data_IF_551704474214
#
_entry.id   IF_551704474214
#
_cell.length_a   1.000
_cell.length_b   1.000
_cell.length_c   1.000
_cell.angle_alpha   90.00
_cell.angle_beta   90.00
_cell.angle_gamma   90.00
#
_symmetry.space_group_name_H-M   'P 1'
#
loop_
_entity.id
_entity.type
_entity.pdbx_description
1 polymer ?
#
# COMPACT_ATOMS: atom_id res chain seq x y z
N UNK A 1 21.84 -2.64 9.13
CA UNK A 1 22.49 -2.79 10.77
C UNK A 1 21.33 -2.22 11.21
N UNK A 2 21.20 -4.05 12.35
CA UNK A 2 19.87 -3.69 12.97
C UNK A 2 20.50 -2.67 14.33
N UNK A 3 19.12 -1.96 14.85
CA UNK A 3 19.47 -1.20 16.16
C UNK A 3 18.92 -1.78 16.82
N UNK A 4 20.25 -2.51 17.70
CA UNK A 4 19.53 -3.49 18.58
C UNK A 4 19.29 -3.08 19.83
N UNK A 5 18.35 -3.51 20.65
CA UNK A 5 17.93 -3.08 21.90
C UNK A 5 19.15 -3.47 22.93
N UNK A 6 19.00 -2.50 23.89
CA UNK A 6 19.92 -2.53 25.11
C UNK A 6 20.41 -3.95 25.03
N UNK A 7 19.58 -5.12 24.74
CA UNK A 7 19.47 -6.51 25.51
C UNK A 7 19.89 -7.54 24.81
N UNK A 8 20.28 -6.61 23.23
CA UNK A 8 20.53 -7.86 22.60
C UNK A 8 19.29 -8.06 21.35
N UNK A 9 18.33 -8.87 22.19
CA UNK A 9 16.74 -8.56 21.21
C UNK A 9 16.49 -8.17 20.29
N UNK A 10 16.16 -8.18 19.31
CA UNK A 10 15.16 -7.83 18.49
C UNK A 10 13.66 -7.88 18.95
N UNK A 11 12.80 -6.58 19.13
CA UNK A 11 11.25 -6.93 19.56
C UNK A 11 10.67 -6.70 18.32
N UNK A 12 9.40 -7.37 18.40
CA UNK A 12 8.33 -7.45 17.54
C UNK A 12 7.84 -5.53 16.79
N UNK A 13 7.90 -4.79 17.87
CA UNK A 13 7.96 -3.78 17.72
C UNK A 13 8.74 -2.74 16.83
N UNK A 14 9.95 -3.02 17.36
CA UNK A 14 11.30 -2.89 16.42
C UNK A 14 10.89 -3.17 15.31
N UNK A 15 10.87 -4.73 14.78
CA UNK A 15 10.85 -5.23 13.36
C UNK A 15 9.51 -4.33 12.68
N UNK A 16 8.43 -4.44 13.35
CA UNK A 16 7.00 -3.84 12.49
C UNK A 16 7.69 -2.14 12.39
N UNK A 17 8.09 -1.72 12.83
CA UNK A 17 8.48 -0.40 12.85
C UNK A 17 9.29 -0.24 11.45
N UNK A 18 10.84 -0.81 11.74
CA UNK A 18 11.61 -0.79 10.61
C UNK A 18 11.31 -1.75 9.16
N UNK A 19 10.00 -2.09 9.12
CA UNK A 19 9.45 -2.97 7.95
C UNK A 19 8.30 -1.65 7.47
N UNK A 20 7.57 -1.19 8.42
CA UNK A 20 6.93 0.66 7.83
C UNK A 20 7.89 1.49 7.70
N UNK A 21 9.24 1.74 7.92
CA UNK A 21 9.78 3.17 7.86
C UNK A 21 9.87 2.47 6.34
N UNK A 22 10.76 1.27 5.71
CA UNK A 22 11.14 0.55 4.42
C UNK A 22 9.86 0.85 3.43
N UNK A 23 8.18 0.39 3.73
CA UNK A 23 7.71 0.94 3.13
C UNK A 23 7.30 2.00 2.68
N UNK A 24 7.68 3.09 3.10
CA UNK A 24 7.68 4.47 2.99
C UNK A 24 8.87 4.54 1.84
N UNK A 25 9.94 4.41 2.58
CA UNK A 25 11.23 4.62 1.13
C UNK A 25 10.98 3.50 0.13
N UNK A 26 10.05 2.85 0.02
CA UNK A 26 10.07 1.34 -1.38
C UNK A 26 8.30 2.49 -1.70
N UNK A 27 7.81 3.41 -1.31
CA UNK A 27 6.59 4.04 -1.99
C UNK A 27 6.41 4.01 -3.31
N UNK A 28 7.75 4.38 -3.99
CA UNK A 28 7.49 4.27 -5.29
C UNK A 28 7.62 2.75 -5.97
N UNK A 29 7.98 1.82 -5.46
CA UNK A 29 7.82 0.45 -5.73
C UNK A 29 6.34 0.19 -5.85
N UNK A 30 5.89 0.54 -4.25
CA UNK A 30 4.46 0.22 -4.30
C UNK A 30 3.15 0.53 -5.06
N UNK A 31 3.53 2.32 -5.36
CA UNK A 31 2.93 2.85 -6.51
C UNK A 31 3.24 2.03 -8.08
N UNK A 32 4.14 1.90 -8.51
CA UNK A 32 4.59 1.19 -9.78
C UNK A 32 3.30 -0.15 -9.85
N UNK A 33 3.50 -1.13 -8.76
CA UNK A 33 2.48 -2.21 -8.87
C UNK A 33 0.98 -2.13 -8.80
N UNK A 34 0.73 -1.10 -7.87
CA UNK A 34 -0.73 -0.57 -7.64
C UNK A 34 -0.91 0.05 -8.92
N UNK A 35 -0.21 1.09 -9.90
CA UNK A 35 -0.93 1.40 -10.97
C UNK A 35 -1.02 0.62 -12.03
N UNK A 36 -0.02 -0.49 -12.07
CA UNK A 36 -0.29 -1.35 -13.20
C UNK A 36 -1.63 -2.59 -13.23
N UNK A 37 -2.55 -2.29 -12.34
CA UNK A 37 -3.71 -3.28 -12.00
C UNK A 37 -4.29 -1.94 -12.94
N UNK A 38 -5.27 -2.23 -13.75
CA UNK A 38 -5.77 -1.94 -14.56
C UNK A 38 -6.87 -0.83 -14.60
N UNK A 39 -7.78 -1.11 -13.78
CA UNK A 39 -8.65 -0.45 -12.68
C UNK A 39 -8.16 0.76 -11.99
N UNK A 40 -7.48 0.82 -11.29
CA UNK A 40 -6.39 1.54 -10.26
C UNK A 40 -5.31 2.13 -11.23
N UNK A 41 -4.33 1.97 -12.29
CA UNK A 41 -4.51 3.13 -12.97
C UNK A 41 -5.02 3.91 -13.71
N UNK A 42 -5.95 3.49 -14.17
CA UNK A 42 -7.05 4.62 -14.76
C UNK A 42 -7.37 4.93 -13.65
N UNK A 43 -7.97 4.94 -12.40
CA UNK A 43 -8.49 5.59 -11.36
C UNK A 43 -7.01 6.69 -11.08
N UNK A 44 -5.96 6.59 -11.37
CA UNK A 44 -4.87 7.75 -10.65
C UNK A 44 -4.92 8.14 -11.84
N UNK A 45 -4.85 8.09 -13.45
CA UNK A 45 -4.79 9.10 -14.33
C UNK A 45 -5.83 9.78 -14.82
N UNK A 46 -6.99 9.51 -14.17
CA UNK A 46 -8.86 9.90 -14.59
C UNK A 46 -8.86 11.31 -13.57
N UNK A 47 -7.74 11.26 -12.34
CA UNK A 47 -8.37 11.59 -10.67
C UNK A 47 -6.96 12.10 -9.87
N UNK A 48 -6.04 11.99 -10.66
CA UNK A 48 -4.83 12.84 -9.74
C UNK A 48 -3.94 13.42 -11.09
N UNK A 49 -3.86 14.65 -10.62
CA UNK A 49 -2.27 15.45 -11.28
C UNK A 49 -1.23 14.53 -10.30
N UNK A 50 -0.91 13.71 -10.91
CA UNK A 50 0.31 12.59 -10.36
C UNK A 50 1.78 13.39 -9.93
N UNK A 51 1.95 14.03 -11.03
CA UNK A 51 3.28 14.37 -10.87
C UNK A 51 3.30 16.45 -10.03
N UNK A 52 1.93 17.58 -10.03
CA UNK A 52 2.06 18.05 -9.33
C UNK A 52 1.62 18.12 -7.85
N UNK A 53 1.16 16.69 -7.09
CA UNK A 53 0.65 16.45 -5.85
C UNK A 53 1.46 15.08 -5.45
N UNK A 54 2.34 14.63 -6.33
CA UNK A 54 3.36 13.42 -5.81
C UNK A 54 3.46 13.45 -3.85
N UNK A 55 3.88 14.70 -3.61
CA UNK A 55 4.16 15.08 -2.08
C UNK A 55 3.11 14.39 -1.38
N UNK A 56 1.83 15.26 -2.09
CA UNK A 56 0.41 15.27 -1.43
C UNK A 56 0.02 13.54 -0.69
N UNK A 57 -0.26 13.75 -2.20
CA UNK A 57 -0.40 11.77 -1.89
C UNK A 57 0.37 11.26 -1.16
N UNK A 58 1.65 11.46 -1.72
CA UNK A 58 2.70 10.51 -0.43
C UNK A 58 2.23 10.99 1.31
N UNK A 59 1.91 11.87 1.79
CA UNK A 59 1.73 12.02 3.45
C UNK A 59 0.45 11.68 3.35
N UNK A 60 -1.01 12.06 2.15
CA UNK A 60 -1.61 10.98 2.48
C UNK A 60 -1.73 9.81 2.94
N UNK A 61 -0.78 9.08 2.51
CA UNK A 61 -1.11 7.70 2.51
C UNK A 61 -0.15 7.47 3.77
N UNK A 62 1.31 7.90 3.75
CA UNK A 62 1.60 7.96 5.13
C UNK A 62 1.25 8.15 6.33
N UNK A 63 0.18 8.97 6.65
CA UNK A 63 -0.79 9.18 7.00
C UNK A 63 -1.20 7.82 7.66
N UNK A 64 -2.48 7.69 6.60
CA UNK A 64 -2.90 6.34 6.71
C UNK A 64 -2.59 5.38 6.98
N UNK A 65 -1.24 4.68 6.64
CA UNK A 65 -0.65 3.60 6.97
C UNK A 65 0.15 3.95 8.59
N UNK A 66 0.78 5.30 9.13
CA UNK A 66 1.07 4.83 10.25
C UNK A 66 -0.21 5.14 11.00
N UNK A 67 -1.39 5.68 10.79
CA UNK A 67 -2.21 5.70 11.94
C UNK A 67 -2.97 4.26 12.14
N UNK A 68 -3.02 3.70 10.71
CA UNK A 68 -3.53 2.83 10.82
C UNK A 68 -2.82 1.61 11.41
N UNK A 69 -1.14 1.67 11.57
CA UNK A 69 -0.20 0.97 12.39
C UNK A 69 -0.32 1.10 13.79
N UNK A 70 -0.33 2.38 14.41
CA UNK A 70 -0.03 2.96 15.46
C UNK A 70 -1.16 4.06 16.14
N UNK A 71 -1.86 4.59 15.43
CA UNK A 71 -3.39 5.64 16.17
C UNK A 71 -4.35 5.09 16.93
N UNK A 72 -4.81 5.63 17.73
CA UNK A 72 -5.54 5.53 18.63
C UNK A 72 -6.82 5.18 17.59
N UNK A 73 -7.82 4.70 17.68
CA UNK A 73 -9.63 4.45 17.21
C UNK A 73 -9.78 5.59 16.89
N UNK A 74 -9.52 6.89 17.47
CA UNK A 74 -10.59 8.31 17.01
C UNK A 74 -9.06 8.29 16.02
N UNK A 75 -8.17 8.38 16.35
CA UNK A 75 -7.51 8.97 15.03
C UNK A 75 -7.55 8.22 14.05
N UNK A 76 -7.61 7.26 13.86
CA UNK A 76 -7.98 6.20 12.51
C UNK A 76 -9.03 6.33 11.83
N UNK A 77 -10.07 7.17 12.77
CA UNK A 77 -11.73 7.05 12.70
C UNK A 77 -11.51 8.43 11.78
N UNK A 78 -10.76 9.67 12.15
CA UNK A 78 -10.71 10.85 11.36
C UNK A 78 -9.46 10.83 10.29
N UNK A 79 -8.62 10.22 10.14
CA UNK A 79 -7.96 9.79 8.97
C UNK A 79 -8.98 9.09 7.39
N UNK A 80 -9.65 7.65 8.45
CA UNK A 80 -10.61 7.06 7.36
C UNK A 80 -11.43 8.58 7.27
N UNK A 81 -11.94 9.07 7.49
CA UNK A 81 -13.19 9.78 7.26
C UNK A 81 -12.43 10.95 5.99
N UNK A 82 -11.40 11.37 6.29
CA UNK A 82 -10.41 12.21 5.56
C UNK A 82 -10.41 11.56 3.81
N UNK A 83 -9.77 10.57 3.76
CA UNK A 83 -9.44 9.07 2.96
C UNK A 83 -10.92 9.15 1.80
N UNK A 84 -11.71 8.96 2.45
CA UNK A 84 -13.36 8.81 2.34
C UNK A 84 -13.80 9.77 1.63
N UNK A 85 -13.67 11.17 2.17
CA UNK A 85 -14.00 12.15 0.97
C UNK A 85 -13.01 12.52 -0.42
N UNK A 86 -11.83 11.99 0.25
CA UNK A 86 -10.34 11.92 -0.89
C UNK A 86 -11.13 11.20 -2.51
N UNK A 87 -11.60 9.96 -1.53
CA UNK A 87 -12.12 8.81 -2.65
C UNK A 87 -13.59 9.16 -3.11
N UNK A 88 -14.39 9.66 -2.50
CA UNK A 88 -15.76 10.42 -3.26
C UNK A 88 -15.72 10.42 -4.72
N UNK A 89 -15.22 11.24 -5.05
CA UNK A 89 -15.07 11.46 -6.46
C UNK A 89 -14.47 10.59 -7.61
N UNK A 90 -13.88 9.37 -6.98
CA UNK A 90 -12.81 8.61 -7.66
C UNK A 90 -13.38 7.51 -7.92
N UNK A 91 -14.05 7.34 -9.08
CA UNK A 91 -14.92 6.41 -9.83
C UNK A 91 -15.46 6.41 -11.00
N UNK A 92 -15.21 5.63 -11.92
CA UNK A 92 -15.83 5.55 -13.36
C UNK A 92 -16.37 4.15 -13.86
N UNK A 93 -17.86 4.24 -14.58
CA UNK A 93 -18.33 3.16 -14.80
C UNK A 93 -17.28 2.42 -16.30
N UNK A 94 -17.48 1.02 -16.28
CA UNK A 94 -16.75 0.32 -17.82
C UNK A 94 -16.85 1.39 -18.96
N UNK A 95 -15.90 1.73 -19.90
CA UNK A 95 -15.89 1.87 -21.23
C UNK A 95 -14.99 0.97 -21.99
N UNK A 96 -14.95 1.38 -23.10
CA UNK A 96 -14.55 0.37 -24.33
C UNK A 96 -12.78 0.58 -24.13
N UNK A 97 -12.63 -1.12 -24.15
CA UNK A 97 -11.46 -1.08 -23.31
C UNK A 97 -10.76 -0.91 -21.83
N UNK A 98 -12.08 -0.51 -21.21
CA UNK A 98 -11.49 -0.19 -19.93
C UNK A 98 -12.61 -0.30 -18.57
N UNK A 99 -11.63 -0.72 -17.85
CA UNK A 99 -12.65 -1.75 -16.65
C UNK A 99 -12.96 -0.08 -15.54
N UNK A 100 -14.14 -0.50 -15.37
CA UNK A 100 -15.10 0.16 -14.54
C UNK A 100 -14.07 0.27 -12.72
N UNK A 101 -14.18 1.37 -12.14
CA UNK A 101 -13.58 1.56 -11.30
C UNK A 101 -14.39 2.01 -10.27
N UNK A 102 -13.91 1.78 -8.89
CA UNK A 102 -14.25 2.79 -7.90
C UNK A 102 -12.83 2.82 -6.70
N UNK A 103 -12.59 3.37 -6.08
CA UNK A 103 -11.83 3.59 -5.04
C UNK A 103 -12.62 3.30 -3.50
N UNK A 104 -14.01 2.84 -3.61
CA UNK A 104 -14.33 2.10 -2.72
C UNK A 104 -14.49 0.70 -2.83
N UNK A 105 -14.09 0.14 -4.16
CA UNK A 105 -14.24 -0.65 -4.62
C UNK A 105 -12.99 -2.29 -3.83
N UNK A 106 -13.91 -2.76 -2.52
CA UNK A 106 -12.52 -3.80 -1.84
C UNK A 106 -11.76 -4.53 -2.77
N UNK A 107 -12.10 -5.01 -3.51
CA UNK A 107 -10.91 -5.71 -4.16
C UNK A 107 -9.46 -5.14 -4.60
N UNK A 108 -10.20 -3.43 -5.25
CA UNK A 108 -8.92 -2.54 -5.51
C UNK A 108 -8.34 -2.33 -4.48
N UNK A 109 -9.31 -1.43 -3.38
CA UNK A 109 -8.36 -1.27 -1.67
C UNK A 109 -7.69 -2.53 -1.45
N UNK A 110 -7.37 -3.98 -1.64
CA UNK A 110 -7.08 -5.22 -1.07
C UNK A 110 -5.87 -4.77 -1.89
N UNK A 111 -5.44 -5.31 -3.39
CA UNK A 111 -4.62 -4.68 -4.12
C UNK A 111 -3.58 -3.75 -3.07
N UNK A 112 -4.62 -2.50 -3.29
CA UNK A 112 -3.41 -1.33 -2.84
C UNK A 112 -2.85 -1.64 -1.70
N UNK A 113 -4.00 -2.13 -0.84
CA UNK A 113 -2.61 -2.66 0.91
C UNK A 113 -1.52 -4.01 1.18
N UNK A 114 -2.32 -4.98 -0.05
CA UNK A 114 -1.41 -6.06 -0.49
C UNK A 114 -0.14 -5.73 -1.27
N UNK A 115 0.12 -4.47 -2.09
CA UNK A 115 1.51 -3.78 -2.62
C UNK A 115 2.50 -3.07 -1.60
N UNK A 116 1.32 -2.26 -0.38
CA UNK A 116 2.24 -2.22 0.74
C UNK A 116 2.94 -3.06 1.56
N UNK A 117 2.21 -3.93 1.81
CA UNK A 117 2.69 -5.29 2.66
C UNK A 117 3.73 -5.75 1.91
N UNK A 118 3.60 -6.01 0.67
CA UNK A 118 4.76 -6.66 0.70
C UNK A 118 5.69 -5.99 0.07
N UNK A 119 5.77 -4.44 -0.40
CA UNK A 119 6.70 -3.79 -0.13
C UNK A 119 7.63 -3.88 1.18
N UNK A 120 6.70 -3.85 2.27
CA UNK A 120 7.56 -3.81 3.48
C UNK A 120 8.27 -4.60 3.94
N UNK A 121 7.52 -6.33 3.65
CA UNK A 121 8.47 -7.59 3.89
C UNK A 121 9.43 -7.41 2.97
N UNK A 122 9.44 -7.01 1.43
CA UNK A 122 10.40 -7.35 0.60
C UNK A 122 11.61 -6.48 0.92
N UNK A 123 11.49 -5.07 1.40
CA UNK A 123 12.40 -4.31 1.79
C UNK A 123 13.36 -4.51 3.29
N UNK A 124 12.04 -5.26 4.04
CA UNK A 124 13.07 -5.79 5.61
C UNK A 124 14.08 -6.62 5.19
N UNK A 125 13.53 -7.47 4.62
CA UNK A 125 14.47 -9.08 4.21
C UNK A 125 15.36 -8.46 3.40
N UNK A 126 15.40 -7.62 2.65
CA UNK A 126 16.61 -7.07 1.72
C UNK A 126 17.78 -6.46 2.48
N UNK A 127 17.30 -5.27 3.51
CA UNK A 127 18.66 -4.40 4.62
C UNK A 127 18.42 -5.28 6.04
N UNK A 128 17.70 -6.26 6.37
CA UNK A 128 18.15 -7.02 7.32
C UNK A 128 18.16 -8.24 6.81
N UNK A 129 18.42 -8.90 8.24
CA UNK A 129 18.16 -10.55 7.79
C UNK A 129 17.19 -11.08 8.10
N UNK A 130 16.48 -11.88 6.84
CA UNK A 130 15.11 -12.65 6.64
C UNK A 130 14.25 -13.13 7.75
N UNK A 131 13.17 -12.75 7.76
CA UNK A 131 12.15 -12.91 8.81
C UNK A 131 12.09 -14.31 9.07
N UNK A 132 12.26 -15.05 10.42
CA UNK A 132 11.93 -16.08 10.39
C UNK A 132 9.90 -16.41 9.92
N UNK A 133 9.70 -17.61 9.88
CA UNK A 133 8.20 -17.82 9.58
C UNK A 133 7.57 -17.19 10.23
N UNK A 134 7.48 -17.47 11.84
CA UNK A 134 6.68 -17.15 12.73
C UNK A 134 6.89 -15.62 13.13
N UNK A 135 7.55 -15.02 12.77
CA UNK A 135 7.91 -13.43 13.16
C UNK A 135 7.11 -12.97 11.62
N UNK A 136 7.41 -13.55 10.23
CA UNK A 136 6.87 -12.88 9.16
C UNK A 136 5.08 -13.13 9.25
N UNK A 137 4.74 -13.95 9.78
CA UNK A 137 2.92 -14.20 10.00
C UNK A 137 2.88 -13.57 11.25
N UNK A 138 3.83 -12.99 12.48
CA UNK A 138 2.87 -11.75 13.44
C UNK A 138 2.41 -10.75 12.60
N UNK A 139 3.79 -10.40 11.97
CA UNK A 139 3.62 -8.91 11.45
C UNK A 139 2.58 -9.13 10.29
N UNK A 140 2.34 -10.57 9.77
CA UNK A 140 1.45 -10.38 8.82
C UNK A 140 -0.67 -10.32 9.40
N UNK A 141 -0.09 -10.74 10.14
CA UNK A 141 -1.60 -10.65 11.39
C UNK A 141 -1.86 -9.56 11.79
N UNK A 142 -0.85 -8.69 11.72
CA UNK A 142 -0.94 -7.18 12.34
C UNK A 142 -1.13 -6.56 11.73
N UNK A 143 -0.40 -6.59 10.36
CA UNK A 143 -1.25 -5.65 9.33
C UNK A 143 -2.21 -5.75 8.68
N UNK A 144 -3.01 -7.46 8.71
CA UNK A 144 -4.23 -7.18 8.75
C UNK A 144 -5.42 -7.26 9.51
N UNK A 145 -5.59 -6.95 10.84
CA UNK A 145 -5.96 -6.19 11.87
C UNK A 145 -7.29 -5.19 11.22
N UNK A 146 -8.08 -5.89 11.00
CA UNK A 146 -9.66 -6.09 10.65
C UNK A 146 -10.37 -4.73 10.76
N UNK A 147 -9.95 -4.01 11.94
CA UNK A 147 -10.49 -2.74 12.15
C UNK A 147 -9.90 -1.50 11.17
N UNK A 148 -8.93 -1.93 10.43
CA UNK A 148 -7.99 -0.67 10.38
C UNK A 148 -7.56 -0.87 8.38
N UNK A 149 -8.28 -1.40 7.65
CA UNK A 149 -8.68 -1.27 6.55
C UNK A 149 -10.20 -0.31 5.98
N UNK A 150 -9.91 0.56 4.78
CA UNK A 150 -10.89 1.88 4.86
C UNK A 150 -12.50 0.94 4.76
N UNK A 151 -12.81 0.22 3.74
CA UNK A 151 -14.08 -0.42 3.56
C UNK A 151 -14.09 -1.97 3.49
N UNK A 152 -12.96 -2.66 4.34
CA UNK A 152 -13.10 -3.96 4.54
C UNK A 152 -13.93 -4.81 5.19
N UNK A 153 -14.35 -5.97 4.79
CA UNK A 153 -15.15 -6.75 5.62
C UNK A 153 -14.72 -7.91 6.57
N UNK A 154 -14.96 -8.95 7.36
CA UNK A 154 -14.64 -9.70 7.72
C UNK A 154 -14.34 -10.70 6.73
N UNK A 155 -12.75 -11.21 6.15
CA UNK A 155 -13.59 -12.41 5.21
C UNK A 155 -12.61 -11.78 3.85
N UNK A 156 -12.43 -9.94 3.54
CA UNK A 156 -11.85 -9.69 2.48
C UNK A 156 -10.13 -9.77 2.50
N UNK A 157 -9.49 -9.77 3.57
CA UNK A 157 -7.81 -9.73 3.77
C UNK A 157 -7.62 -11.66 3.31
N UNK A 158 -6.55 -12.01 2.69
CA UNK A 158 -6.06 -13.64 3.18
C UNK A 158 -6.05 -13.88 4.95
N UNK A 159 -6.23 -15.27 4.87
CA UNK A 159 -6.20 -15.71 6.36
C UNK A 159 -5.05 -15.66 7.19
N UNK A 160 -3.50 -15.77 6.11
CA UNK A 160 -2.60 -15.87 6.63
C UNK A 160 -1.63 -15.86 5.69
N UNK A 161 -0.16 -15.75 6.38
CA UNK A 161 0.85 -15.34 4.97
C UNK A 161 0.50 -16.65 3.44
N UNK A 162 0.60 -17.34 4.32
CA UNK A 162 0.50 -18.40 2.53
C UNK A 162 -0.97 -17.95 1.72
N UNK A 163 -2.13 -17.89 2.09
CA UNK A 163 -3.27 -17.30 1.47
C UNK A 163 -2.96 -16.17 0.88
N UNK A 164 -1.93 -15.13 1.35
CA UNK A 164 -1.55 -13.76 0.89
C UNK A 164 -0.88 -14.27 -0.24
N UNK A 165 0.34 -14.98 -0.01
CA UNK A 165 1.33 -15.20 -1.51
C UNK A 165 0.51 -15.67 -2.12
N UNK A 166 -0.41 -16.63 -2.69
CA UNK A 166 -0.98 -17.28 -3.35
C UNK A 166 -2.19 -16.21 -3.88
N UNK A 167 -2.27 -15.51 -3.13
CA UNK A 167 -3.05 -14.02 -3.59
C UNK A 167 -2.11 -13.43 -4.55
N UNK A 168 -1.21 -12.66 -4.05
CA UNK A 168 -0.36 -12.15 -4.50
C UNK A 168 0.32 -12.79 -6.14
N UNK A 169 0.86 -13.75 -6.16
CA UNK A 169 0.80 -14.49 -7.13
C UNK A 169 -0.30 -14.56 -8.34
N UNK A 170 -1.56 -14.69 -7.96
CA UNK A 170 -2.88 -14.42 -8.64
C UNK A 170 -2.38 -12.89 -9.37
N UNK A 171 -2.23 -11.80 -8.36
CA UNK A 171 -2.71 -10.94 -8.75
C UNK A 171 -1.85 -10.34 -9.51
N UNK A 172 -0.48 -10.45 -9.41
CA UNK A 172 0.34 -10.24 -10.28
C UNK A 172 0.35 -10.98 -12.07
N UNK A 173 -0.30 -12.16 -12.29
CA UNK A 173 -0.50 -12.69 -13.13
C UNK A 173 -1.87 -11.22 -13.94
N UNK A 174 -2.59 -10.90 -13.28
CA UNK A 174 -3.61 -9.82 -13.47
C UNK A 174 -2.92 -8.79 -14.40
N UNK A 175 -1.94 -8.31 -13.88
CA UNK A 175 -1.37 -7.00 -14.45
C UNK A 175 -1.09 -6.55 -15.44
N UNK A 176 -1.09 -5.58 -15.78
CA UNK A 176 -0.71 -5.11 -17.05
C UNK A 176 -0.20 -3.33 -17.41
N UNK A 177 0.86 -3.16 -17.68
CA UNK A 177 1.80 -2.29 -17.85
C UNK A 177 0.80 -1.28 -18.63
N UNK A 178 0.04 -0.29 -19.00
CA UNK A 178 -0.50 0.54 -19.91
C UNK A 178 0.34 1.26 -20.07
N UNK A 179 0.26 2.08 -21.51
CA UNK A 179 0.86 3.30 -21.80
C UNK A 179 0.74 4.38 -20.55
N UNK A 180 -0.55 4.99 -20.07
CA UNK A 180 -1.24 5.44 -19.04
C UNK A 180 -0.25 5.24 -17.82
N UNK A 181 0.12 4.09 -17.38
CA UNK A 181 0.53 3.32 -16.39
C UNK A 181 2.31 3.42 -16.36
N UNK A 182 2.84 3.73 -17.99
CA UNK A 182 4.04 3.98 -17.72
C UNK A 182 4.03 5.57 -17.94
N UNK A 183 3.38 6.15 -18.11
CA UNK A 183 3.29 7.90 -18.00
C UNK A 183 3.55 8.23 -16.88
N UNK A 184 2.68 7.62 -15.76
CA UNK A 184 2.93 7.62 -14.23
C UNK A 184 4.35 7.40 -14.14
N UNK A 185 4.69 6.24 -14.65
CA UNK A 185 6.10 5.91 -13.89
C UNK A 185 6.85 6.75 -14.27
N UNK A 186 6.83 7.24 -15.24
CA UNK A 186 7.70 8.11 -16.06
C UNK A 186 7.76 9.16 -14.69
N UNK A 187 6.89 10.17 -15.13
CA UNK A 187 6.59 11.14 -14.06
C UNK A 187 7.17 10.71 -12.50
N UNK A 188 7.12 9.63 -11.48
CA UNK A 188 7.14 9.76 -10.37
C UNK A 188 8.94 9.42 -10.20
N UNK A 189 9.68 9.26 -11.49
CA UNK A 189 10.71 8.20 -11.62
C UNK A 189 11.25 9.86 -12.32
N UNK A 190 10.95 11.01 -13.00
CA UNK A 190 11.69 12.00 -13.59
C UNK A 190 11.84 13.09 -12.76
N UNK A 191 12.11 13.42 -11.75
CA UNK A 191 11.70 13.99 -10.16
C UNK A 191 11.58 15.38 -10.80
N UNK A 192 10.74 15.74 -11.44
CA UNK A 192 10.61 17.24 -12.21
C UNK A 192 10.05 18.22 -11.57
N UNK A 193 9.21 17.84 -9.91
CA UNK A 193 8.67 18.53 -9.49
C UNK A 193 8.72 18.67 -7.95
N UNK A 194 9.60 17.87 -7.59
CA UNK A 194 10.27 17.50 -6.02
C UNK A 194 11.10 19.07 -5.56
N UNK A 195 10.51 19.86 -5.38
CA UNK A 195 11.13 21.36 -4.65
C UNK A 195 12.53 20.96 -3.86
N UNK A 196 13.76 21.54 -4.83
CA UNK A 196 15.26 21.35 -3.93
C UNK A 196 15.14 21.88 -2.79
#
# INVERSE_FOLDING_TARGET
MRVRSKDGETTFEQILSEALALALAGGGRAILLQIAHPAVGRGVVEHSDFARRAMDRFHGTMMFVYTAAFGTPEEYAEVRRRVNQAHEPVHAPASEGQPAYSAFDVSLQLWVAATLHHTMIDLHERVFDPLAPAEREQVYQRFRSRDRMLQAHPGAWPQDSAAFDAYWAESLGRLQVSDDARAVAHQLLSLSDVPA
#
